data_IF_356294142137
#
_entry.id   IF_356294142137
#
_cell.length_a   1.000
_cell.length_b   1.000
_cell.length_c   1.000
_cell.angle_alpha   90.00
_cell.angle_beta   90.00
_cell.angle_gamma   90.00
#
_symmetry.space_group_name_H-M   'P 1'
#
loop_
_entity.id
_entity.type
_entity.pdbx_description
1 polymer ?
#
# COMPACT_ATOMS: atom_id res chain seq x y z
N UNK A 1 7.19 -15.24 -15.09
CA UNK A 1 6.52 -15.44 -14.18
C UNK A 1 7.36 -14.30 -12.78
N UNK A 2 6.35 -13.18 -12.26
CA UNK A 2 6.78 -12.47 -11.25
C UNK A 2 6.30 -13.00 -9.71
N UNK A 3 6.45 -14.59 -9.35
CA UNK A 3 6.21 -15.24 -8.49
C UNK A 3 6.84 -14.36 -7.09
N UNK A 4 6.50 -14.35 -5.91
CA UNK A 4 6.85 -14.29 -4.80
C UNK A 4 7.67 -15.60 -4.39
N UNK A 5 9.01 -15.34 -3.80
CA UNK A 5 9.70 -16.61 -3.03
C UNK A 5 8.99 -17.03 -1.88
N UNK A 6 8.26 -16.36 -1.07
CA UNK A 6 7.29 -16.50 -0.28
C UNK A 6 6.11 -15.62 -0.04
N UNK A 7 5.37 -16.29 0.16
CA UNK A 7 4.07 -15.61 1.10
C UNK A 7 3.71 -15.86 1.91
N UNK A 8 2.70 -15.29 3.04
CA UNK A 8 2.45 -15.38 4.48
C UNK A 8 1.60 -14.37 5.29
N UNK A 9 1.35 -14.62 6.06
CA UNK A 9 0.11 -13.48 7.30
C UNK A 9 0.63 -13.38 8.40
N UNK A 10 0.55 -12.38 8.65
CA UNK A 10 0.73 -12.12 10.16
C UNK A 10 -0.61 -11.64 11.05
N UNK A 11 -0.51 -11.81 11.75
CA UNK A 11 -1.67 -11.85 12.40
C UNK A 11 -1.78 -10.60 13.68
N UNK A 12 -2.54 -9.64 13.17
CA UNK A 12 -2.75 -8.62 14.02
C UNK A 12 -3.72 -8.25 14.96
N UNK A 13 -3.23 -8.41 16.39
CA UNK A 13 -4.27 -8.92 17.47
C UNK A 13 -4.42 -7.65 18.47
N UNK A 14 -3.36 -6.80 17.81
CA UNK A 14 -3.08 -5.35 19.08
C UNK A 14 -4.54 -4.48 18.78
N UNK A 15 -4.97 -4.68 17.72
CA UNK A 15 -6.23 -3.30 17.38
C UNK A 15 -7.74 -4.07 17.83
N UNK A 16 -8.60 -2.57 18.06
CA UNK A 16 -10.23 -3.10 18.42
C UNK A 16 -10.44 -4.01 17.08
N UNK A 17 -9.94 -4.57 15.99
CA UNK A 17 -10.37 -5.14 14.75
C UNK A 17 -9.17 -6.19 14.84
N UNK A 18 -9.33 -7.59 15.27
CA UNK A 18 -8.18 -7.93 14.66
C UNK A 18 -8.48 -8.39 13.18
N UNK A 19 -6.97 -9.09 12.63
CA UNK A 19 -7.71 -9.19 10.72
C UNK A 19 -5.67 -9.56 10.60
N UNK A 20 -5.64 -10.20 9.35
CA UNK A 20 -4.79 -10.53 8.81
C UNK A 20 -4.07 -9.72 7.93
N UNK A 21 -3.06 -9.52 8.20
CA UNK A 21 -1.94 -8.54 6.83
C UNK A 21 -0.64 -9.83 6.37
N UNK A 22 -1.37 -9.77 4.71
CA UNK A 22 -0.92 -10.86 3.59
C UNK A 22 0.58 -9.75 3.42
N UNK A 23 1.68 -10.64 3.03
CA UNK A 23 2.70 -10.40 2.83
C UNK A 23 3.54 -11.03 1.57
N UNK A 24 3.71 -10.60 0.41
CA UNK A 24 4.91 -11.04 -0.71
C UNK A 24 6.14 -10.69 -0.17
N UNK A 25 7.10 -11.57 -0.55
CA UNK A 25 8.53 -11.40 -0.45
C UNK A 25 9.24 -12.05 -1.36
N UNK A 26 10.51 -11.42 -2.11
CA UNK A 26 10.97 -11.92 -2.90
C UNK A 26 12.30 -11.56 -2.55
N UNK A 27 13.66 -12.72 -2.71
CA UNK A 27 14.44 -12.94 -2.61
C UNK A 27 15.06 -13.48 -0.88
N UNK A 28 16.40 -13.65 -0.59
CA UNK A 28 16.94 -14.24 0.64
C UNK A 28 16.20 -14.02 1.87
N UNK A 29 15.49 -14.69 2.91
CA UNK A 29 15.18 -14.26 3.86
C UNK A 29 15.93 -13.58 4.79
N UNK A 30 17.05 -14.37 4.89
CA UNK A 30 18.40 -13.91 5.81
C UNK A 30 19.19 -12.30 5.31
N UNK A 31 18.52 -12.02 3.79
CA UNK A 31 19.34 -10.75 3.65
C UNK A 31 19.06 -9.17 4.19
N UNK A 32 20.00 -8.68 5.14
CA UNK A 32 19.85 -8.04 5.79
C UNK A 32 19.31 -6.62 5.31
N UNK A 33 19.87 -6.52 3.87
CA UNK A 33 19.20 -5.31 3.05
C UNK A 33 18.07 -5.49 2.43
N UNK A 34 17.41 -4.82 2.97
CA UNK A 34 15.31 -5.17 2.95
C UNK A 34 14.95 -3.85 2.21
N UNK A 35 14.62 -4.11 1.13
CA UNK A 35 13.38 -2.97 0.97
C UNK A 35 11.97 -3.25 0.86
N UNK A 36 11.36 -2.31 1.38
CA UNK A 36 9.73 -2.39 1.47
C UNK A 36 9.44 -1.85 0.73
N UNK A 37 8.38 -2.04 0.35
CA UNK A 37 7.21 -1.68 -1.10
C UNK A 37 6.12 -1.85 -0.50
N UNK A 38 5.19 -0.27 -0.72
CA UNK A 38 3.90 -0.58 -0.31
C UNK A 38 2.93 0.36 -1.58
N UNK A 39 2.02 -0.41 -1.29
CA UNK A 39 0.90 0.08 -3.13
C UNK A 39 0.47 1.01 -2.58
N UNK A 40 -0.43 1.06 -4.21
CA UNK A 40 -1.32 2.45 -3.98
C UNK A 40 -2.57 1.83 -3.77
N UNK A 41 -3.58 3.42 -3.62
CA UNK A 41 -4.70 3.21 -3.01
C UNK A 41 -5.57 1.96 -3.23
N UNK A 42 -6.33 1.46 -4.15
CA UNK A 42 -7.08 0.23 -4.93
C UNK A 42 -6.07 -0.85 -5.81
N UNK A 43 -4.68 -0.93 -5.47
CA UNK A 43 -3.61 -2.16 -5.93
C UNK A 43 -3.15 -2.75 -5.06
N UNK A 44 -2.33 -4.05 -5.12
CA UNK A 44 -1.90 -4.96 -3.99
C UNK A 44 -0.16 -4.84 -3.93
N UNK A 45 0.52 -5.37 -3.58
CA UNK A 45 1.88 -6.02 -3.21
C UNK A 45 2.02 -6.89 -4.62
N UNK A 46 1.28 -6.84 -5.33
CA UNK A 46 2.04 -7.96 -6.71
C UNK A 46 2.44 -6.66 -7.60
N UNK A 47 1.66 -5.75 -7.74
CA UNK A 47 2.33 -4.72 -8.60
C UNK A 47 3.77 -4.60 -8.47
N UNK A 48 4.45 -5.18 -6.95
CA UNK A 48 5.58 -4.78 -7.16
C UNK A 48 6.51 -6.37 -7.76
N UNK A 49 5.84 -7.12 -8.30
CA UNK A 49 6.15 -8.37 -8.79
C UNK A 49 7.50 -8.45 -9.44
N UNK A 50 7.35 -7.59 -10.91
CA UNK A 50 8.80 -7.20 -11.62
C UNK A 50 10.11 -6.56 -11.03
N UNK A 51 9.68 -5.46 -10.00
CA UNK A 51 10.86 -4.72 -9.53
C UNK A 51 11.32 -5.93 -8.20
N UNK A 52 10.64 -6.69 -7.64
CA UNK A 52 10.76 -7.55 -6.64
C UNK A 52 11.64 -8.80 -6.85
N UNK A 53 11.13 -9.07 -8.47
CA UNK A 53 12.60 -10.55 -9.12
C UNK A 53 13.63 -9.67 -9.39
N UNK A 54 13.95 -8.28 -10.21
CA UNK A 54 14.53 -8.01 -10.30
C UNK A 54 15.95 -7.78 -9.34
N UNK A 55 15.28 -7.30 -8.00
CA UNK A 55 16.15 -6.70 -6.74
C UNK A 55 16.03 -8.15 -5.80
N UNK A 56 15.64 -9.19 -6.24
CA UNK A 56 15.62 -10.32 -5.21
C UNK A 56 16.79 -10.64 -4.93
N UNK A 57 17.75 -10.43 -5.90
CA UNK A 57 19.42 -11.04 -6.11
C UNK A 57 20.25 -10.44 -4.97
N UNK A 58 20.07 -8.99 -4.76
CA UNK A 58 20.90 -8.23 -3.84
C UNK A 58 20.18 -7.66 -2.57
N UNK A 59 18.88 -8.16 -2.34
CA UNK A 59 18.15 -7.31 -1.64
C UNK A 59 16.98 -8.25 -1.29
N UNK A 60 16.20 -8.23 0.23
CA UNK A 60 14.91 -8.97 0.24
C UNK A 60 13.71 -7.95 0.37
N UNK A 61 12.93 -8.28 -0.98
CA UNK A 61 12.36 -7.19 -0.98
C UNK A 61 11.07 -7.51 -0.62
N UNK A 62 10.21 -6.87 0.45
CA UNK A 62 9.23 -7.19 1.46
C UNK A 62 7.71 -5.90 1.39
N UNK A 63 6.93 -6.67 0.18
CA UNK A 63 5.55 -6.34 0.17
C UNK A 63 4.45 -6.88 0.46
N UNK A 64 3.87 -6.04 2.17
CA UNK A 64 2.79 -6.08 2.09
C UNK A 64 1.05 -5.89 1.49
N UNK A 65 -0.23 -6.51 1.34
CA UNK A 65 -0.94 -6.01 0.56
C UNK A 65 -1.90 -5.47 2.36
N UNK A 66 -1.70 -4.13 1.81
CA UNK A 66 -2.54 -2.84 2.86
C UNK A 66 -3.46 -3.84 3.24
N UNK A 67 -4.44 -3.44 4.68
CA UNK A 67 -5.50 -3.98 5.01
C UNK A 67 -6.98 -3.35 3.94
N UNK A 68 -7.55 -4.39 3.50
CA UNK A 68 -8.71 -4.27 2.57
C UNK A 68 -7.86 -4.55 1.08
N UNK A 69 -7.08 -5.24 0.70
CA UNK A 69 -6.46 -5.19 -0.29
C UNK A 69 -5.80 -6.76 -0.29
N UNK A 70 -5.92 -6.92 -1.72
CA UNK A 70 -4.88 -8.24 -2.23
C UNK A 70 -5.47 -9.66 -1.31
N UNK A 71 -4.40 -10.10 -1.03
CA UNK A 71 -5.22 -11.17 -0.01
C UNK A 71 -5.12 -10.63 1.84
N UNK A 72 -5.17 -9.69 2.21
CA UNK A 72 -5.25 -8.75 3.51
C UNK A 72 -7.03 -8.88 3.59
N UNK A 73 -6.89 -9.19 4.84
CA UNK A 73 -8.47 -9.23 5.59
C UNK A 73 -9.28 -7.59 5.40
N UNK A 74 -10.22 -7.86 5.11
CA UNK A 74 -11.23 -6.80 4.50
C UNK A 74 -11.62 -6.71 6.29
N UNK A 75 -12.08 -5.06 6.76
CA UNK A 75 -12.49 -4.80 7.93
C UNK A 75 -14.07 -4.83 8.13
N UNK A 76 -14.46 -5.20 9.00
CA UNK A 76 -15.84 -5.08 9.29
C UNK A 76 -16.38 -3.59 9.14
N UNK A 77 -15.70 -2.68 9.99
CA UNK A 77 -15.57 -1.70 10.34
C UNK A 77 -14.78 -0.23 9.25
N UNK A 78 -15.32 -0.10 7.69
CA UNK A 78 -15.14 0.59 7.14
C UNK A 78 -14.15 1.97 7.00
N UNK A 79 -14.83 2.73 8.31
CA UNK A 79 -14.01 3.70 8.93
C UNK A 79 -12.57 4.09 9.02
N UNK A 80 -12.24 2.62 9.54
CA UNK A 80 -10.92 2.40 9.90
C UNK A 80 -9.75 2.24 8.71
N UNK A 81 -10.54 2.15 7.61
CA UNK A 81 -9.76 2.38 5.98
C UNK A 81 -8.34 3.82 6.37
N UNK A 82 -7.93 4.04 7.06
CA UNK A 82 -6.99 5.58 7.45
C UNK A 82 -5.64 5.48 7.39
N UNK A 83 -5.07 6.07 7.34
CA UNK A 83 -3.45 6.35 7.32
C UNK A 83 -2.92 5.68 8.68
N UNK A 84 -3.47 6.26 9.84
CA UNK A 84 -3.01 5.75 11.30
C UNK A 84 -3.42 4.22 11.29
N UNK A 85 -4.32 3.61 10.69
CA UNK A 85 -4.60 2.10 10.93
C UNK A 85 -3.70 1.50 10.35
N UNK A 86 -3.08 1.90 8.67
CA UNK A 86 -1.77 1.46 7.94
C UNK A 86 -0.42 1.72 8.12
N UNK A 87 -0.76 2.84 9.05
CA UNK A 87 0.95 3.04 9.47
C UNK A 87 1.33 1.97 10.68
N UNK A 88 -0.01 1.94 11.88
CA UNK A 88 0.27 0.59 12.36
C UNK A 88 0.60 -0.56 12.13
N UNK A 89 0.14 -0.99 11.09
CA UNK A 89 0.13 -2.51 10.50
C UNK A 89 1.51 -2.46 9.71
N UNK A 90 2.02 -1.31 8.90
CA UNK A 90 3.21 -1.64 8.78
C UNK A 90 4.28 -1.35 9.85
N UNK A 91 4.19 -0.57 10.97
CA UNK A 91 5.52 -0.21 12.08
C UNK A 91 5.13 -2.11 12.81
N UNK A 92 4.36 -2.72 13.15
CA UNK A 92 4.08 -4.22 13.24
C UNK A 92 5.22 -5.11 12.34
N UNK A 93 4.88 -4.54 11.05
CA UNK A 93 5.68 -5.72 10.02
C UNK A 93 7.07 -5.24 10.06
N UNK A 94 7.50 -4.31 10.52
CA UNK A 94 8.91 -3.97 10.48
C UNK A 94 9.51 -4.15 11.93
N UNK A 95 8.83 -4.11 12.99
CA UNK A 95 9.03 -4.70 14.25
C UNK A 95 9.39 -6.09 13.77
N UNK A 96 9.06 -6.76 12.98
CA UNK A 96 9.67 -8.56 12.47
C UNK A 96 10.51 -8.48 11.82
N UNK A 97 10.46 -7.25 10.57
CA UNK A 97 11.84 -7.74 9.75
C UNK A 97 12.86 -8.00 10.03
N UNK A 98 13.37 -7.75 11.38
CA UNK A 98 14.45 -7.55 12.34
C UNK A 98 16.27 -7.13 11.36
N UNK A 99 15.41 -6.18 10.50
CA UNK A 99 16.76 -4.88 9.63
C UNK A 99 16.53 -3.71 9.96
N UNK A 100 18.15 -3.75 10.33
CA UNK A 100 18.66 -2.04 10.79
C UNK A 100 18.60 -1.01 9.60
N UNK A 101 18.41 -1.21 8.58
CA UNK A 101 18.29 -0.71 7.26
C UNK A 101 17.35 -0.95 6.44
N UNK A 102 16.41 -0.51 6.20
CA UNK A 102 15.39 0.09 4.96
C UNK A 102 15.19 0.92 4.19
N UNK A 103 15.22 0.55 3.13
CA UNK A 103 15.20 1.22 1.82
C UNK A 103 13.18 1.25 1.43
N UNK A 104 13.05 2.01 1.96
CA UNK A 104 11.25 2.68 1.12
C UNK A 104 10.92 2.89 -0.33
N UNK A 105 9.92 2.30 -0.71
CA UNK A 105 9.39 2.19 -2.46
C UNK A 105 8.08 2.45 -2.00
N UNK A 106 7.47 3.60 -1.96
CA UNK A 106 5.73 3.96 -2.15
C UNK A 106 5.30 4.30 -3.53
N UNK A 107 4.21 3.79 -3.32
CA UNK A 107 3.49 4.42 -4.89
C UNK A 107 2.31 4.95 -4.35
N UNK A 108 2.09 6.34 -4.56
CA UNK A 108 0.99 6.99 -4.28
C UNK A 108 0.45 6.91 -2.95
N UNK A 109 -0.54 6.33 -2.41
CA UNK A 109 -0.97 6.04 -0.70
C UNK A 109 0.43 5.68 -0.28
N UNK A 110 0.69 4.26 -0.91
CA UNK A 110 2.00 4.04 -0.61
C UNK A 110 3.18 4.70 -0.45
N UNK A 111 3.52 5.64 -0.93
CA UNK A 111 4.33 7.10 -0.76
C UNK A 111 3.85 7.91 0.58
N UNK A 112 2.68 7.85 0.36
CA UNK A 112 2.21 8.79 1.40
C UNK A 112 2.64 8.47 2.89
N UNK A 113 2.52 6.91 2.97
CA UNK A 113 2.59 5.82 4.23
C UNK A 113 4.17 5.85 4.54
N UNK A 114 5.35 6.04 3.80
CA UNK A 114 6.73 5.92 3.73
C UNK A 114 7.05 7.44 4.03
N UNK A 115 6.83 8.47 3.41
CA UNK A 115 6.82 9.93 4.18
C UNK A 115 6.71 10.23 5.42
N UNK A 116 5.34 9.46 5.91
CA UNK A 116 5.19 9.63 7.37
C UNK A 116 6.57 8.79 7.48
N UNK A 117 7.12 7.59 7.74
CA UNK A 117 8.03 6.66 8.52
C UNK A 117 9.26 7.85 8.41
N UNK A 118 9.42 8.44 6.91
CA UNK A 118 10.77 9.14 6.94
C UNK A 118 10.62 10.45 7.96
N UNK A 119 9.47 10.63 8.53
CA UNK A 119 9.53 12.23 9.07
C UNK A 119 10.07 12.46 10.04
N UNK A 120 11.05 13.08 10.14
CA UNK A 120 11.80 13.28 11.58
C UNK A 120 10.90 13.95 12.54
N UNK A 121 9.69 15.17 11.97
CA UNK A 121 9.07 15.50 13.20
C UNK A 121 7.51 14.79 13.49
N UNK A 122 7.27 14.54 14.35
CA UNK A 122 6.11 13.97 15.07
C UNK A 122 4.82 15.00 15.29
N UNK A 123 4.65 15.26 13.68
CA UNK A 123 3.59 16.44 13.75
C UNK A 123 2.34 16.05 14.11
N UNK A 124 2.24 14.56 14.22
CA UNK A 124 0.78 13.93 14.96
C UNK A 124 0.41 14.08 16.32
N UNK A 125 1.04 15.18 17.14
CA UNK A 125 0.71 15.26 18.59
C UNK A 125 -0.39 16.32 18.54
N UNK A 126 -0.78 16.89 17.67
CA UNK A 126 -1.52 17.89 17.70
C UNK A 126 -3.22 17.10 16.50
N UNK A 127 -2.87 16.19 16.22
CA UNK A 127 -3.62 15.87 14.55
C UNK A 127 -4.61 14.72 15.31
N UNK A 128 -6.04 14.94 14.75
CA UNK A 128 -7.37 14.33 15.07
C UNK A 128 -7.33 13.19 14.98
N UNK A 129 -6.03 12.48 13.89
CA UNK A 129 -6.43 11.35 13.48
C UNK A 129 -5.13 10.27 14.03
N UNK A 130 -4.37 10.34 15.08
CA UNK A 130 -3.31 9.75 15.96
C UNK A 130 -4.05 9.66 17.16
N UNK A 131 -4.35 8.66 17.76
CA UNK A 131 -3.87 8.39 19.22
C UNK A 131 -3.19 8.75 19.47
N UNK A 132 -2.86 8.60 20.75
CA UNK A 132 -1.46 8.44 21.55
C UNK A 132 -0.59 7.62 21.53
N UNK A 133 -1.11 6.44 21.47
CA UNK A 133 -0.58 4.72 20.71
C UNK A 133 0.08 5.11 19.71
N UNK A 134 -0.58 5.70 18.61
CA UNK A 134 -0.11 5.32 17.59
C UNK A 134 0.98 6.10 17.05
N UNK A 135 0.81 7.12 18.07
CA UNK A 135 2.50 8.27 17.73
C UNK A 135 3.53 7.39 18.68
N UNK A 136 3.11 6.25 19.46
CA UNK A 136 4.41 6.12 20.46
C UNK A 136 4.87 4.82 19.41
N UNK A 137 4.23 4.24 18.83
CA UNK A 137 4.21 2.96 18.15
C UNK A 137 5.57 3.66 16.78
N UNK A 138 5.06 4.71 15.86
CA UNK A 138 5.81 5.11 15.08
C UNK A 138 7.05 5.97 15.38
N UNK A 139 7.00 6.28 16.98
CA UNK A 139 8.43 6.90 17.37
C UNK A 139 9.45 5.42 17.44
N UNK A 140 9.16 4.71 18.39
CA UNK A 140 9.74 3.32 18.31
C UNK A 140 9.84 3.35 17.27
N UNK A 141 9.56 2.84 16.03
CA UNK A 141 10.25 2.43 14.65
C UNK A 141 10.99 3.66 14.08
N UNK A 142 10.81 4.45 14.42
CA UNK A 142 11.97 5.29 13.42
C UNK A 142 13.23 5.45 14.54
N UNK A 143 12.75 5.51 15.68
CA UNK A 143 14.55 5.19 16.85
C UNK A 143 14.86 4.05 16.96
N UNK A 144 14.36 2.69 16.26
CA UNK A 144 14.99 1.46 16.11
C UNK A 144 15.57 1.61 14.46
N UNK A 145 14.79 2.04 13.49
CA UNK A 145 15.17 1.27 12.14
C UNK A 145 15.85 2.83 11.47
N UNK A 146 16.96 2.65 10.80
CA UNK A 146 17.39 3.62 9.66
C UNK A 146 16.60 4.00 8.37
N UNK A 147 15.99 4.24 8.06
CA UNK A 147 15.39 4.17 6.61
C UNK A 147 16.12 5.13 5.94
N UNK A 148 17.03 4.65 5.29
CA UNK A 148 18.31 5.11 4.17
C UNK A 148 18.00 5.59 2.89
N UNK A 149 16.94 4.93 2.80
CA UNK A 149 16.58 5.79 1.02
C UNK A 149 14.61 5.48 0.98
N UNK A 150 14.57 6.52 0.67
CA UNK A 150 12.81 6.82 -0.25
C UNK A 150 12.86 7.10 -1.53
N UNK A 151 12.02 6.27 -1.95
CA UNK A 151 11.83 6.21 -3.51
C UNK A 151 10.34 6.58 -3.67
N UNK A 152 9.68 7.30 -4.11
CA UNK A 152 8.39 7.82 -4.08
C UNK A 152 8.04 7.49 -6.27
N UNK A 153 7.10 6.86 -6.05
CA UNK A 153 6.23 6.76 -7.33
C UNK A 153 5.02 6.91 -7.09
N UNK A 154 4.80 7.99 -8.83
CA UNK A 154 3.22 8.73 -8.70
C UNK A 154 2.85 9.69 -7.52
N UNK A 155 3.89 10.34 -6.91
CA UNK A 155 3.70 11.28 -5.98
C UNK A 155 4.70 11.80 -5.43
N UNK A 156 4.24 13.36 -5.31
CA UNK A 156 5.46 13.95 -4.80
C UNK A 156 5.40 14.53 -2.99
N UNK A 157 6.05 15.04 -2.18
CA UNK A 157 6.43 15.76 -1.29
C UNK A 157 5.09 16.80 -1.18
N UNK A 158 4.67 17.40 -2.26
CA UNK A 158 3.32 18.09 -2.37
C UNK A 158 2.27 17.31 -3.05
N UNK A 159 1.01 17.98 -2.18
CA UNK A 159 -0.04 16.85 -2.72
C UNK A 159 -1.11 18.01 -3.26
N UNK A 160 -1.38 18.10 -4.49
CA UNK A 160 -2.81 19.22 -4.86
C UNK A 160 -3.75 18.28 -4.54
N UNK A 161 -4.42 18.81 -3.40
CA UNK A 161 -5.75 18.56 -2.99
C UNK A 161 -7.23 18.73 -4.20
N UNK A 162 -6.76 19.23 -5.32
CA UNK A 162 -7.83 19.17 -6.51
C UNK A 162 -7.78 17.94 -7.12
N UNK A 163 -6.23 17.48 -7.34
CA UNK A 163 -6.14 16.64 -8.21
C UNK A 163 -6.55 15.28 -7.44
N UNK A 164 -6.61 15.42 -6.07
CA UNK A 164 -6.85 14.42 -5.09
C UNK A 164 -8.56 13.87 -5.33
N UNK A 165 -8.84 14.96 -5.38
CA UNK A 165 -10.59 14.93 -5.17
C UNK A 165 -11.02 14.55 -6.62
N UNK A 166 -10.08 14.80 -7.74
CA UNK A 166 -10.39 14.32 -9.19
C UNK A 166 -10.03 12.26 -9.35
N UNK A 167 -9.07 12.15 -8.35
CA UNK A 167 -9.27 10.79 -8.27
C UNK A 167 -9.64 10.08 -7.70
N UNK A 168 -10.92 10.54 -6.90
CA UNK A 168 -11.98 10.18 -6.62
C UNK A 168 -12.72 10.01 -7.16
N UNK A 169 -13.12 10.76 -8.44
CA UNK A 169 -14.30 10.19 -9.61
C UNK A 169 -13.71 9.38 -10.25
N UNK A 170 -12.32 9.10 -10.70
CA UNK A 170 -11.34 8.37 -11.51
C UNK A 170 -10.99 6.93 -10.72
N UNK A 171 -11.40 6.72 -9.74
CA UNK A 171 -11.27 5.71 -9.15
C UNK A 171 -12.72 4.65 -9.20
N UNK A 172 -14.06 5.74 -9.29
CA UNK A 172 -15.13 5.06 -9.48
C UNK A 172 -15.04 3.92 -10.53
N UNK A 173 -14.91 2.58 -10.28
CA UNK A 173 -14.47 1.65 -11.51
C UNK A 173 -16.02 1.26 -12.31
N UNK A 174 -16.02 1.15 -13.30
CA UNK A 174 -17.22 1.30 -14.87
C UNK A 174 -17.92 -0.18 -13.99
N UNK A 175 -17.28 -0.85 -12.54
CA UNK A 175 -18.14 -2.26 -12.39
C UNK A 175 -17.85 -2.98 -11.51
N UNK A 176 -18.32 -3.21 -10.51
CA UNK A 176 -18.15 -4.15 -9.53
C UNK A 176 -17.54 -6.02 -9.44
N UNK A 177 -17.97 -5.98 -10.77
CA UNK A 177 -17.33 -7.39 -11.03
C UNK A 177 -17.14 -8.03 -12.56
N UNK A 178 -16.78 -8.98 -13.04
CA UNK A 178 -16.47 -8.64 -14.57
C UNK A 178 -16.74 -10.70 -14.46
N UNK A 179 -17.54 -11.04 -15.78
CA UNK A 179 -17.71 -12.33 -15.77
C UNK A 179 -16.09 -13.41 -16.57
N UNK A 180 -15.55 -12.55 -16.59
CA UNK A 180 -14.66 -13.28 -17.64
C UNK A 180 -13.10 -12.37 -16.92
N UNK A 181 -12.01 -12.88 -17.22
CA UNK A 181 -10.72 -12.53 -16.95
C UNK A 181 -10.19 -11.48 -18.46
N UNK A 182 -10.80 -12.03 -19.47
CA UNK A 182 -10.82 -10.98 -20.73
C UNK A 182 -11.72 -9.88 -20.47
N UNK A 183 -12.83 -9.95 -20.03
CA UNK A 183 -13.80 -8.94 -19.64
C UNK A 183 -12.46 -7.80 -19.17
N UNK A 184 -12.26 -7.96 -17.99
CA UNK A 184 -11.38 -7.40 -16.59
C UNK A 184 -10.18 -6.63 -17.28
N UNK A 185 -9.62 -7.58 -18.46
CA UNK A 185 -8.61 -6.76 -19.04
C UNK A 185 -9.12 -5.93 -19.85
N UNK A 186 -9.93 -5.76 -20.46
CA UNK A 186 -10.37 -4.63 -21.61
C UNK A 186 -10.52 -3.68 -20.71
N UNK A 187 -11.58 -3.76 -19.07
CA UNK A 187 -11.87 -2.52 -18.29
C UNK A 187 -10.68 -1.96 -17.52
N UNK A 188 -9.16 -2.92 -17.49
CA UNK A 188 -8.08 -2.33 -16.90
C UNK A 188 -7.04 -1.56 -18.37
N UNK A 189 -7.13 -1.73 -19.36
CA UNK A 189 -7.01 -1.71 -20.66
C UNK A 189 -7.37 0.32 -20.61
N UNK A 190 -8.62 0.15 -20.56
CA UNK A 190 -9.64 1.47 -20.82
C UNK A 190 -8.98 2.24 -19.33
N UNK A 191 -9.00 2.02 -18.37
CA UNK A 191 -9.28 2.66 -16.94
C UNK A 191 -7.52 3.37 -16.53
N UNK A 192 -6.79 2.52 -17.32
CA UNK A 192 -5.60 2.44 -16.82
C UNK A 192 -4.47 2.77 -17.90
N UNK A 193 -5.09 3.66 -19.19
CA UNK A 193 -4.22 3.33 -20.40
C UNK A 193 -3.01 4.85 -20.40
N UNK A 194 -3.32 5.66 -19.15
CA UNK A 194 -2.21 6.67 -18.89
C UNK A 194 -1.13 5.79 -18.03
N UNK A 195 -1.45 4.72 -18.06
CA UNK A 195 0.46 3.99 -17.74
C UNK A 195 1.12 3.76 -18.46
N UNK A 196 1.11 4.24 -19.92
CA UNK A 196 1.58 4.17 -21.20
C UNK A 196 1.23 2.94 -21.96
N UNK A 197 2.25 2.94 -22.94
CA UNK A 197 2.44 1.75 -23.97
C UNK A 197 2.69 0.44 -23.36
N UNK A 198 1.80 -0.68 -23.39
CA UNK A 198 1.97 -1.90 -22.54
C UNK A 198 2.01 -3.41 -23.26
N UNK A 199 2.78 -4.06 -23.53
CA UNK A 199 3.02 -5.59 -24.24
C UNK A 199 1.58 -6.38 -23.70
N UNK A 200 0.35 -7.40 -24.83
CA UNK A 200 -0.18 -7.69 -24.05
C UNK A 200 0.06 -8.77 -23.06
N UNK A 201 1.95 -9.12 -22.84
CA UNK A 201 1.72 -9.95 -21.54
C UNK A 201 1.65 -8.74 -19.69
N UNK A 202 2.57 -7.59 -20.37
CA UNK A 202 2.23 -6.85 -18.62
C UNK A 202 0.87 -6.08 -19.02
N UNK A 203 0.00 -6.05 -19.41
CA UNK A 203 -1.35 -5.73 -19.31
C UNK A 203 -2.16 -7.16 -18.99
N UNK A 204 -2.01 -7.79 -18.95
CA UNK A 204 -2.40 -9.40 -18.41
C UNK A 204 -2.01 -9.12 -17.36
N UNK A 205 -0.61 -9.32 -16.84
CA UNK A 205 0.01 -9.10 -15.37
C UNK A 205 -0.73 -8.23 -15.00
N UNK A 206 -1.04 -6.90 -15.02
CA UNK A 206 -1.69 -5.62 -14.48
C UNK A 206 -3.11 -6.19 -14.23
N UNK A 207 -3.70 -7.15 -14.66
CA UNK A 207 -5.04 -7.38 -14.89
C UNK A 207 -5.23 -8.50 -13.52
N UNK A 208 -4.59 -9.41 -13.69
CA UNK A 208 -4.11 -10.10 -12.66
C UNK A 208 -3.77 -9.52 -11.05
N UNK A 209 -3.23 -8.67 -11.00
CA UNK A 209 -3.02 -7.89 -9.84
C UNK A 209 -4.23 -7.27 -9.38
N UNK A 210 -4.88 -7.12 -10.42
CA UNK A 210 -5.83 -6.25 -10.17
C UNK A 210 -7.08 -7.05 -9.76
N UNK A 211 -7.48 -7.67 -10.21
CA UNK A 211 -8.84 -8.68 -10.06
C UNK A 211 -8.17 -10.47 -9.07
N UNK A 212 -9.09 -10.48 -8.67
CA UNK A 212 -9.20 -11.77 -8.05
C UNK A 212 -10.72 -12.94 -8.37
N UNK A 213 -10.14 -13.89 -8.63
CA UNK A 213 -11.81 -14.90 -8.71
C UNK A 213 -12.30 -15.11 -7.59
N UNK A 214 -13.55 -14.86 -7.35
CA UNK A 214 -14.70 -14.84 -6.08
C UNK A 214 -15.09 -16.32 -6.56
N UNK A 215 -14.65 -17.16 -5.77
CA UNK A 215 -15.60 -19.10 -5.92
C UNK A 215 -17.00 -18.53 -5.62
N UNK A 216 -17.64 -17.92 -5.23
CA UNK A 216 -18.64 -17.70 -4.34
C UNK A 216 -20.12 -16.73 -5.22
N UNK A 217 -19.94 -15.98 -6.12
CA UNK A 217 -20.85 -15.34 -6.98
C UNK A 217 -20.02 -15.89 -8.18
N UNK A 218 -18.66 -16.83 -8.70
CA UNK A 218 -18.32 -17.60 -10.01
C UNK A 218 -18.05 -16.50 -10.57
N UNK A 219 -17.64 -14.67 -9.72
CA UNK A 219 -17.03 -13.73 -11.14
C UNK A 219 -15.50 -13.20 -10.77
N UNK A 220 -15.46 -12.27 -11.72
CA UNK A 220 -13.74 -11.68 -11.00
C UNK A 220 -14.42 -10.50 -10.38
N UNK A 221 -13.82 -9.95 -9.36
CA UNK A 221 -13.79 -8.85 -8.47
C UNK A 221 -12.71 -7.99 -8.62
N UNK A 222 -12.58 -7.03 -8.40
CA UNK A 222 -11.22 -6.30 -7.91
C UNK A 222 -11.21 -6.55 -6.50
N UNK A 223 -9.49 -6.38 -6.62
CA UNK A 223 -8.73 -6.83 -5.46
C UNK A 223 -8.53 -6.21 -3.86
N UNK A 224 -9.31 -5.54 -4.01
CA UNK A 224 -9.45 -4.19 -2.41
C UNK A 224 -11.42 -4.26 -2.39
N UNK A 225 -11.53 -3.85 -1.14
CA UNK A 225 -12.86 -3.82 -0.44
C UNK A 225 -13.38 -2.49 -1.11
N UNK A 226 -14.54 -2.18 -1.72
CA UNK A 226 -15.17 -1.16 -2.15
C UNK A 226 -14.89 -0.31 -0.85
N UNK A 227 -15.48 -0.66 0.64
CA UNK A 227 -15.57 0.37 1.67
C UNK A 227 -14.25 1.24 2.10
N UNK A 228 -12.65 0.78 1.21
CA UNK A 228 -11.96 2.13 1.00
C UNK A 228 -12.06 3.28 0.11
N UNK A 229 -12.90 3.13 -0.51
CA UNK A 229 -13.42 4.45 -1.80
C UNK A 229 -14.49 5.05 -0.69
N UNK A 230 -14.87 4.88 0.27
CA UNK A 230 -15.88 5.96 1.71
C UNK A 230 -15.14 7.37 1.59
N UNK A 231 -16.14 8.10 1.36
CA UNK A 231 -15.85 9.33 1.35
C UNK A 231 -15.20 9.65 2.74
N UNK A 232 -15.73 8.81 3.94
CA UNK A 232 -15.03 9.78 5.05
C UNK A 232 -13.72 9.23 5.12
N UNK A 233 -13.29 8.03 4.74
CA UNK A 233 -12.10 7.72 4.55
C UNK A 233 -11.06 8.37 3.62
N UNK A 234 -11.07 9.15 2.71
CA UNK A 234 -10.32 9.69 1.44
C UNK A 234 -9.93 11.15 2.33
N UNK A 235 -10.87 11.78 2.24
CA UNK A 235 -11.29 13.50 3.03
C UNK A 235 -10.57 13.10 3.84
N UNK A 236 -10.63 12.34 4.87
CA UNK A 236 -9.66 12.24 6.39
C UNK A 236 -8.22 11.92 6.21
N UNK A 237 -7.90 11.01 5.02
CA UNK A 237 -6.56 10.66 4.39
C UNK A 237 -5.83 12.52 4.46
N UNK A 238 -6.88 12.94 3.48
CA UNK A 238 -6.22 14.39 2.94
C UNK A 238 -6.31 15.40 3.53
N UNK A 239 -7.18 15.63 4.54
CA UNK A 239 -7.29 16.67 5.71
C UNK A 239 -6.03 16.81 6.57
N UNK A 240 -5.92 15.96 7.07
CA UNK A 240 -4.04 15.81 6.93
C UNK A 240 -2.85 16.05 6.64
N UNK A 241 -2.85 15.81 5.59
CA UNK A 241 -1.90 16.07 4.77
C UNK A 241 -1.55 17.49 4.55
N UNK A 242 -3.41 18.00 4.36
CA UNK A 242 -3.17 19.99 3.97
C UNK A 242 -2.57 20.33 5.37
N UNK A 243 -2.32 19.91 6.71
CA UNK A 243 -2.06 20.28 7.80
C UNK A 243 -0.85 19.76 8.27
N UNK A 244 0.07 18.66 7.07
CA UNK A 244 1.43 18.99 7.30
C UNK A 244 2.03 19.60 6.33
N UNK A 245 3.01 20.79 6.65
CA UNK A 245 3.59 20.82 6.00
C UNK A 245 4.93 20.20 5.38
N UNK A 246 5.08 18.29 4.99
CA UNK A 246 5.94 18.35 4.70
C UNK A 246 7.24 19.28 4.18
N UNK A 247 8.06 19.53 4.86
CA UNK A 247 9.44 19.77 5.16
C UNK A 247 10.45 18.63 4.33
N UNK A 248 10.96 18.83 3.03
CA UNK A 248 11.73 18.03 2.39
C UNK A 248 12.52 17.42 2.87
N UNK A 249 13.19 16.20 3.54
CA UNK A 249 14.64 15.42 3.88
C UNK A 249 15.53 16.83 3.43
N UNK A 250 16.38 16.98 4.35
CA UNK A 250 17.43 17.78 3.77
C UNK A 250 18.16 16.64 3.01
N UNK A 251 18.83 16.83 1.84
CA UNK A 251 19.21 16.33 0.91
C UNK A 251 20.89 16.32 1.38
#
# INVERSE_FOLDING_TARGET
MYSPTRSYSLDINSTNEPHKLHIHEWGKQKNEKVILCLHGLTRCSLDFGPFGTFFSKDYRVVCPDLVGRGSSSWLVNKSLYQIPFYLRDICFLIDRLKSEDITLVGTSLGGILAMFLCSKKTIFSDSFFFSRNDIVDLEKIKNKNNFSKLILNDIGATVNFKELLRLNYATSFDKEFYSSEKEAEKSVKKNFREFGPHSDFEWKFLTQSYIRYDSETRRFVPHFDPGILNPYGLPAIFNGLSSIGIQALPA
#
